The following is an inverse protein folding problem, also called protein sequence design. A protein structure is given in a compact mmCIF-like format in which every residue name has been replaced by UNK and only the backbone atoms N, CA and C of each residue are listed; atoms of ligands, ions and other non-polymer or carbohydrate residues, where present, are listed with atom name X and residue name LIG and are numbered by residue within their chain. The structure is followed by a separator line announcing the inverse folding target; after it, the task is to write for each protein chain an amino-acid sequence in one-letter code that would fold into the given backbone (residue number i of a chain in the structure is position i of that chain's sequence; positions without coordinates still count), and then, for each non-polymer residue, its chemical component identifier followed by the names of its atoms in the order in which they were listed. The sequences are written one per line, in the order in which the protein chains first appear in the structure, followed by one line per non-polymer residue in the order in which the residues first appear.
data_IF_327403763925
#
_entry.id   IF_327403763925
#
_cell.length_a   1.000
_cell.length_b   1.000
_cell.length_c   1.000
_cell.angle_alpha   90.00
_cell.angle_beta   90.00
_cell.angle_gamma   90.00
#
_symmetry.space_group_name_H-M   'P 1'
#
loop_
_entity.id
_entity.type
_entity.pdbx_description
1 polymer ?
#
# COMPACT_ATOMS: atom_id res chain seq x y z
N UNK A 1 -3.09 13.74 23.16
CA UNK A 1 -3.70 14.29 22.58
C UNK A 1 -5.04 13.61 22.33
N UNK A 2 -6.34 14.64 22.35
CA UNK A 2 -7.53 13.97 21.67
C UNK A 2 -7.39 14.11 20.11
N UNK A 3 -7.79 13.18 19.37
CA UNK A 3 -7.68 12.79 17.93
C UNK A 3 -8.61 13.63 17.48
N UNK A 4 -8.63 14.60 16.78
CA UNK A 4 -9.35 15.52 16.11
C UNK A 4 -10.35 14.82 15.75
N UNK A 5 -11.53 14.42 15.77
CA UNK A 5 -12.82 14.43 14.93
C UNK A 5 -13.31 14.75 13.68
N UNK A 6 -11.94 14.71 12.70
CA UNK A 6 -12.40 15.71 11.49
C UNK A 6 -13.82 14.76 10.87
N UNK A 7 -14.79 15.20 11.36
CA UNK A 7 -15.98 14.69 10.15
C UNK A 7 -15.49 15.45 8.80
N UNK A 8 -14.89 14.37 7.91
CA UNK A 8 -14.85 14.59 6.48
C UNK A 8 -16.34 14.50 5.66
N UNK A 9 -16.77 15.92 5.75
CA UNK A 9 -17.93 16.10 4.83
C UNK A 9 -17.38 15.80 3.74
N UNK A 10 -17.87 14.62 2.98
CA UNK A 10 -17.29 14.30 1.53
C UNK A 10 -18.11 14.74 0.45
N UNK A 11 -19.22 15.25 0.79
CA UNK A 11 -20.44 15.73 -0.09
C UNK A 11 -21.49 14.53 -0.57
N UNK A 12 -20.35 13.48 -0.72
CA UNK A 12 -21.35 12.07 -0.69
C UNK A 12 -21.64 11.72 0.57
N UNK A 13 -22.63 11.15 0.53
CA UNK A 13 -23.16 10.46 1.68
C UNK A 13 -22.91 8.76 1.71
N UNK A 14 -22.67 7.66 2.80
CA UNK A 14 -22.77 6.64 2.41
C UNK A 14 -23.95 6.13 2.76
N UNK A 15 -24.26 5.35 2.18
CA UNK A 15 -25.67 4.42 2.24
C UNK A 15 -25.41 3.31 3.77
N UNK A 16 -26.27 3.88 4.89
CA UNK A 16 -26.57 2.49 5.68
C UNK A 16 -26.64 1.38 5.95
N UNK A 17 -26.89 0.62 6.54
CA UNK A 17 -27.55 -0.59 7.17
C UNK A 17 -27.16 -1.51 6.18
N UNK A 18 -26.11 -1.75 5.63
CA UNK A 18 -25.20 -2.77 4.58
C UNK A 18 -23.76 -3.16 5.59
N UNK A 19 -23.40 -4.15 5.27
CA UNK A 19 -21.74 -4.72 5.57
C UNK A 19 -20.75 -4.20 4.83
N UNK A 20 -20.26 -2.79 4.87
CA UNK A 20 -19.32 -2.48 3.36
C UNK A 20 -17.84 -3.25 3.61
N UNK A 21 -17.77 -4.11 4.62
CA UNK A 21 -16.36 -5.24 4.96
C UNK A 21 -16.14 -6.25 4.37
N UNK A 22 -17.43 -6.89 4.00
CA UNK A 22 -17.54 -8.42 3.91
C UNK A 22 -17.11 -8.16 2.35
N UNK A 23 -17.53 -9.88 2.26
CA UNK A 23 -17.28 -10.10 0.77
C UNK A 23 -18.42 -11.37 0.33
N UNK A 24 -18.60 -11.03 -1.35
CA UNK A 24 -18.97 -12.08 -1.94
C UNK A 24 -18.68 -12.90 -2.97
N UNK A 25 -19.02 -13.76 -3.36
CA UNK A 25 -18.70 -14.89 -4.82
C UNK A 25 -19.76 -14.09 -5.61
N UNK A 26 -18.95 -14.08 -6.85
CA UNK A 26 -19.78 -14.09 -7.90
C UNK A 26 -19.21 -15.27 -8.75
N UNK A 27 -20.69 -15.50 -9.87
CA UNK A 27 -20.18 -16.60 -10.95
C UNK A 27 -21.25 -16.24 -12.17
N UNK A 28 -21.31 -16.66 -12.97
CA UNK A 28 -22.16 -16.54 -14.72
C UNK A 28 -22.76 -18.05 -13.84
N UNK A 29 -23.87 -18.01 -14.05
CA UNK A 29 -25.14 -19.47 -13.83
C UNK A 29 -25.05 -20.24 -14.86
N UNK A 30 -24.73 -21.16 -15.03
CA UNK A 30 -24.09 -22.10 -15.86
C UNK A 30 -25.73 -22.92 -16.41
N UNK A 31 -26.93 -22.40 -15.92
CA UNK A 31 -28.16 -22.54 -16.34
C UNK A 31 -28.39 -21.50 -17.72
N UNK A 32 -28.62 -20.29 -16.71
CA UNK A 32 -29.33 -19.44 -17.40
C UNK A 32 -28.44 -17.97 -18.25
N UNK A 33 -27.09 -18.15 -17.75
CA UNK A 33 -25.74 -17.36 -17.85
C UNK A 33 -25.64 -15.57 -17.29
N UNK A 34 -26.32 -15.55 -16.80
CA UNK A 34 -26.54 -14.05 -16.01
C UNK A 34 -25.91 -14.34 -15.10
N UNK A 35 -24.96 -12.62 -14.73
CA UNK A 35 -24.09 -13.01 -13.23
C UNK A 35 -24.59 -13.16 -12.51
N UNK A 36 -24.22 -14.20 -11.04
CA UNK A 36 -24.86 -14.11 -10.07
C UNK A 36 -24.15 -13.57 -8.68
N UNK A 37 -24.52 -13.16 -7.59
CA UNK A 37 -23.53 -12.94 -6.60
C UNK A 37 -24.30 -13.59 -5.52
N UNK A 38 -23.06 -13.84 -4.46
CA UNK A 38 -23.62 -14.76 -3.04
C UNK A 38 -22.36 -14.18 -2.20
N UNK A 39 -23.58 -13.28 -1.04
CA UNK A 39 -22.92 -12.67 0.16
C UNK A 39 -22.59 -13.90 1.14
N UNK A 40 -21.25 -13.60 1.67
CA UNK A 40 -20.56 -14.59 1.92
C UNK A 40 -19.75 -14.19 3.50
N UNK A 41 -20.16 -12.87 4.50
CA UNK A 41 -20.11 -12.46 4.95
C UNK A 41 -18.62 -11.90 5.36
N UNK A 42 -18.00 -12.59 6.57
CA UNK A 42 -16.77 -11.35 6.73
C UNK A 42 -15.34 -12.30 6.77
N UNK A 43 -15.94 -13.45 6.41
CA UNK A 43 -14.95 -14.93 6.22
C UNK A 43 -14.78 -15.69 4.82
N UNK A 44 -13.43 -15.94 3.86
CA UNK A 44 -13.66 -16.22 2.93
C UNK A 44 -13.80 -17.59 3.39
N UNK A 45 -14.19 -18.02 2.32
CA UNK A 45 -14.72 -19.69 1.75
C UNK A 45 -13.70 -20.27 1.13
N UNK A 46 -12.77 -21.21 1.84
CA UNK A 46 -11.69 -21.50 0.69
C UNK A 46 -11.99 -22.70 -0.24
N UNK A 47 -11.64 -22.48 -1.05
CA UNK A 47 -12.16 -23.91 -2.73
C UNK A 47 -12.62 -25.21 -1.99
N UNK A 48 -12.30 -26.06 -1.15
CA UNK A 48 -12.20 -27.28 -0.67
C UNK A 48 -13.73 -27.03 -0.07
N UNK A 49 -14.28 -26.20 0.87
CA UNK A 49 -14.93 -26.50 1.86
C UNK A 49 -16.03 -25.29 0.91
N UNK A 50 -16.43 -24.67 -0.23
CA UNK A 50 -16.85 -24.49 -1.30
C UNK A 50 -17.31 -25.61 -2.36
N UNK A 51 -16.52 -26.30 -2.50
CA UNK A 51 -17.06 -27.76 -3.41
C UNK A 51 -17.68 -28.46 -2.43
N UNK A 52 -17.35 -28.40 -1.19
CA UNK A 52 -17.94 -30.06 -0.50
C UNK A 52 -19.29 -29.42 -0.22
N UNK A 53 -19.26 -27.73 0.30
CA UNK A 53 -20.80 -27.64 0.96
C UNK A 53 -21.60 -26.29 0.45
N UNK A 54 -20.95 -26.08 -1.09
CA UNK A 54 -21.66 -24.74 -1.55
C UNK A 54 -22.92 -25.16 -2.13
N UNK A 55 -24.29 -24.16 -1.57
CA UNK A 55 -25.90 -24.83 -2.60
C UNK A 55 -26.32 -23.33 -2.97
N UNK A 56 -25.32 -23.33 -4.28
CA UNK A 56 -25.21 -21.49 -4.68
C UNK A 56 -26.51 -21.69 -5.76
N UNK A 57 -27.83 -20.99 -5.20
CA UNK A 57 -28.71 -20.90 -6.14
C UNK A 57 -28.67 -19.43 -6.75
N UNK A 58 -28.92 -19.69 -7.85
CA UNK A 58 -29.07 -18.44 -9.06
C UNK A 58 -30.34 -17.34 -8.83
N UNK A 59 -30.15 -16.67 -8.35
CA UNK A 59 -31.45 -15.71 -8.20
C UNK A 59 -32.38 -15.72 -9.58
N UNK A 60 -32.33 -15.42 -10.69
CA UNK A 60 -32.61 -15.61 -11.76
C UNK A 60 -33.32 -16.83 -12.09
N UNK A 61 -32.71 -17.73 -12.83
CA UNK A 61 -33.63 -19.05 -12.80
C UNK A 61 -33.30 -20.13 -11.52
N UNK A 62 -33.47 -19.72 -10.11
CA UNK A 62 -33.39 -20.90 -9.04
C UNK A 62 -32.57 -22.17 -9.36
N UNK A 63 -31.47 -22.00 -9.96
CA UNK A 63 -30.63 -23.49 -10.70
C UNK A 63 -29.86 -23.28 -9.36
N UNK A 64 -29.75 -24.55 -9.03
CA UNK A 64 -28.39 -24.64 -7.57
C UNK A 64 -27.29 -24.88 -8.17
N UNK A 65 -26.08 -24.22 -7.84
CA UNK A 65 -24.58 -25.03 -8.35
C UNK A 65 -24.15 -25.72 -7.31
N UNK A 66 -23.84 -27.00 -7.16
CA UNK A 66 -23.59 -27.67 -5.92
C UNK A 66 -22.58 -28.82 -6.35
N UNK A 67 -21.52 -29.78 -5.93
CA UNK A 67 -21.37 -30.75 -6.74
C UNK A 67 -22.23 -32.33 -6.92
N UNK A 68 -23.41 -31.97 -6.45
CA UNK A 68 -24.45 -32.71 -6.21
C UNK A 68 -25.64 -32.43 -7.30
N UNK A 69 -25.59 -31.86 -8.32
CA UNK A 69 -26.54 -30.75 -9.27
C UNK A 69 -25.21 -31.99 -10.62
N UNK A 70 -26.90 -32.27 -11.56
CA UNK A 70 -26.37 -32.23 -12.32
C UNK A 70 -25.99 -31.46 -13.45
N UNK A 71 -24.92 -31.50 -14.29
CA UNK A 71 -24.65 -30.22 -15.42
C UNK A 71 -25.54 -30.15 -16.70
N UNK A 72 -26.35 -28.78 -16.73
CA UNK A 72 -27.26 -28.49 -17.25
C UNK A 72 -26.92 -28.65 -19.09
N UNK A 73 -25.42 -28.94 -19.56
CA UNK A 73 -24.99 -28.73 -21.23
C UNK A 73 -25.40 -29.92 -21.73
N UNK A 74 -26.49 -29.10 -23.06
CA UNK A 74 -27.40 -30.47 -24.01
C UNK A 74 -26.22 -30.79 -24.64
N UNK A 75 -25.30 -30.31 -25.22
CA UNK A 75 -24.24 -30.44 -26.02
C UNK A 75 -23.63 -31.67 -25.07
N UNK A 76 -23.22 -31.86 -23.71
CA UNK A 76 -22.71 -32.68 -23.09
C UNK A 76 -22.97 -34.37 -23.48
N UNK A 77 -22.32 -35.58 -23.64
CA UNK A 77 -23.27 -36.67 -23.08
C UNK A 77 -23.66 -37.01 -22.20
N UNK A 78 -24.90 -37.95 -21.98
CA UNK A 78 -26.10 -37.58 -20.80
C UNK A 78 -24.71 -38.02 -19.34
N UNK A 79 -24.55 -39.09 -19.80
CA UNK A 79 -23.28 -39.48 -18.43
C UNK A 79 -22.36 -38.81 -18.04
N UNK A 80 -21.45 -38.08 -18.81
CA UNK A 80 -20.72 -36.58 -18.41
C UNK A 80 -21.18 -35.84 -17.58
N UNK A 81 -22.45 -35.66 -17.33
CA UNK A 81 -23.75 -34.41 -17.09
C UNK A 81 -24.07 -35.02 -15.41
N UNK A 82 -23.82 -36.38 -15.37
CA UNK A 82 -24.50 -36.57 -14.36
C UNK A 82 -23.73 -36.44 -12.88
N UNK A 83 -23.77 -35.78 -11.87
CA UNK A 83 -23.18 -35.29 -10.60
C UNK A 83 -22.16 -36.38 -10.39
N UNK A 84 -22.71 -37.61 -10.38
CA UNK A 84 -21.90 -38.52 -9.88
C UNK A 84 -20.84 -39.26 -11.01
N UNK A 85 -20.95 -38.79 -12.13
CA UNK A 85 -19.52 -38.95 -12.85
C UNK A 85 -17.79 -37.98 -12.80
N UNK A 86 -17.00 -38.47 -12.75
CA UNK A 86 -15.76 -38.02 -12.87
C UNK A 86 -15.47 -36.69 -13.60
N UNK A 87 -15.98 -36.32 -14.52
CA UNK A 87 -16.39 -35.21 -15.55
C UNK A 87 -17.06 -33.99 -14.74
N UNK A 88 -18.42 -34.42 -14.22
CA UNK A 88 -18.89 -33.60 -13.12
C UNK A 88 -18.39 -32.94 -12.13
N UNK A 89 -17.58 -33.82 -11.48
CA UNK A 89 -17.25 -33.62 -10.26
C UNK A 89 -15.77 -32.72 -10.42
N UNK A 90 -15.29 -32.78 -11.59
CA UNK A 90 -13.79 -32.29 -12.01
C UNK A 90 -14.51 -30.84 -12.33
N UNK A 91 -15.13 -30.71 -12.98
CA UNK A 91 -16.09 -29.77 -13.36
C UNK A 91 -16.72 -28.63 -12.22
N UNK A 92 -16.94 -29.09 -11.56
CA UNK A 92 -17.63 -28.75 -10.40
C UNK A 92 -16.50 -28.50 -9.79
N UNK A 93 -15.46 -28.81 -9.03
CA UNK A 93 -14.32 -28.65 -8.36
C UNK A 93 -14.09 -27.84 -8.90
N UNK A 94 -13.35 -27.65 -10.56
CA UNK A 94 -12.89 -26.38 -11.61
C UNK A 94 -13.59 -25.03 -10.90
N UNK A 95 -15.08 -25.04 -11.25
CA UNK A 95 -16.19 -24.05 -11.44
C UNK A 95 -15.91 -23.37 -9.48
N UNK A 96 -15.70 -23.60 -8.22
CA UNK A 96 -15.52 -23.29 -6.90
C UNK A 96 -14.41 -22.81 -6.92
N UNK A 97 -13.63 -23.30 -7.40
CA UNK A 97 -12.09 -23.57 -7.23
C UNK A 97 -11.79 -21.47 -8.08
N UNK A 98 -12.16 -21.44 -8.88
CA UNK A 98 -12.25 -20.18 -9.46
C UNK A 98 -12.55 -19.10 -9.13
N UNK A 99 -14.01 -19.35 -8.20
CA UNK A 99 -14.74 -18.53 -7.68
C UNK A 99 -14.12 -17.94 -6.39
N UNK A 100 -13.17 -18.92 -5.77
CA UNK A 100 -12.76 -18.81 -4.16
C UNK A 100 -11.36 -18.90 -4.01
N UNK A 101 -10.78 -19.47 -5.21
CA UNK A 101 -8.77 -19.65 -5.18
C UNK A 101 -8.27 -18.32 -4.13
N UNK A 102 -8.62 -17.40 -4.54
CA UNK A 102 -8.02 -15.82 -3.91
C UNK A 102 -8.59 -14.84 -3.28
N UNK A 103 -8.21 -13.75 -2.69
CA UNK A 103 -8.72 -13.22 -2.45
C UNK A 103 -9.15 -12.18 -3.66
N UNK A 104 -8.56 -12.10 -4.76
CA UNK A 104 -9.41 -11.25 -5.52
C UNK A 104 -10.24 -11.94 -6.82
N UNK A 105 -10.53 -13.11 -6.44
CA UNK A 105 -11.54 -13.94 -6.83
C UNK A 105 -12.80 -13.07 -6.16
N UNK A 106 -12.70 -12.82 -5.14
CA UNK A 106 -13.96 -12.39 -4.32
C UNK A 106 -14.27 -10.92 -4.71
N UNK A 107 -15.70 -10.90 -4.40
CA UNK A 107 -15.92 -9.09 -4.82
C UNK A 107 -16.39 -8.30 -3.82
N UNK A 108 -17.30 -7.14 -3.86
CA UNK A 108 -17.63 -6.12 -2.87
C UNK A 108 -18.01 -5.62 -2.97
N UNK A 109 -19.45 -5.38 -2.44
CA UNK A 109 -20.51 -3.94 -2.30
C UNK A 109 -19.54 -2.64 -2.30
N UNK A 110 -20.17 -1.92 -3.22
CA UNK A 110 -19.75 -0.16 -2.60
C UNK A 110 -20.46 0.48 -1.41
N UNK A 111 -19.70 0.77 -0.42
CA UNK A 111 -20.64 2.01 0.13
C UNK A 111 -21.27 3.06 0.13
N UNK A 112 -21.00 3.21 -1.15
CA UNK A 112 -21.64 4.61 -1.48
C UNK A 112 -22.30 4.35 -2.82
N UNK A 113 -22.32 3.98 -3.87
CA UNK A 113 -23.40 3.45 -4.96
C UNK A 113 -23.91 2.15 -4.80
N UNK A 114 -23.61 1.54 -3.80
CA UNK A 114 -24.08 0.07 -3.69
C UNK A 114 -24.03 -1.01 -4.86
N UNK A 115 -23.10 -0.66 -5.91
CA UNK A 115 -22.65 -1.49 -6.68
C UNK A 115 -21.62 -2.41 -5.79
N UNK A 116 -21.91 -3.95 -6.23
CA UNK A 116 -21.28 -5.44 -5.80
C UNK A 116 -20.03 -5.60 -7.13
N UNK A 117 -19.13 -5.24 -6.92
CA UNK A 117 -17.89 -4.93 -7.55
C UNK A 117 -16.61 -6.16 -7.73
N UNK A 118 -15.61 -6.24 -8.30
CA UNK A 118 -14.55 -7.29 -8.18
C UNK A 118 -13.76 -6.68 -7.32
N UNK A 119 -13.12 -7.37 -6.66
CA UNK A 119 -12.23 -6.84 -5.71
C UNK A 119 -11.20 -6.13 -6.23
N UNK A 120 -10.76 -5.85 -7.39
CA UNK A 120 -10.05 -4.76 -8.12
C UNK A 120 -10.60 -3.47 -8.53
N UNK A 121 -11.87 -3.17 -7.97
CA UNK A 121 -12.73 -1.92 -8.11
C UNK A 121 -12.27 -1.36 -6.98
N UNK A 122 -12.01 -1.84 -5.92
CA UNK A 122 -11.27 -1.47 -4.66
C UNK A 122 -9.80 -1.08 -4.35
N UNK A 123 -9.59 -0.12 -3.85
CA UNK A 123 -8.30 0.49 -3.55
C UNK A 123 -7.97 -0.54 -2.09
N UNK A 124 -6.85 -0.97 -1.97
CA UNK A 124 -5.60 -1.35 -0.57
C UNK A 124 -6.21 -0.50 0.84
N UNK A 125 -6.44 -1.05 1.56
CA UNK A 125 -6.42 -0.60 3.15
C UNK A 125 -6.36 -1.87 4.16
N UNK A 126 -5.45 -2.15 4.70
CA UNK A 126 -4.70 -3.26 5.99
C UNK A 126 -6.17 -2.76 6.75
N UNK A 127 -6.69 -4.01 7.26
CA UNK A 127 -7.57 -4.51 8.58
C UNK A 127 -8.89 -3.45 8.11
N UNK A 128 -9.50 -3.56 6.90
CA UNK A 128 -11.06 -3.49 6.61
C UNK A 128 -11.09 -4.71 5.87
N UNK A 129 -11.46 -5.55 6.85
CA UNK A 129 -12.15 -6.88 6.54
C UNK A 129 -11.17 -7.87 5.92
N UNK A 130 -11.76 -8.79 5.33
CA UNK A 130 -11.16 -10.20 5.17
C UNK A 130 -10.48 -9.96 3.33
N UNK A 131 -11.23 -8.94 2.61
CA UNK A 131 -9.97 -8.34 1.44
C UNK A 131 -9.57 -7.17 1.26
N UNK A 132 -9.47 -7.00 2.69
CA UNK A 132 -8.68 -5.68 3.16
C UNK A 132 -8.86 -4.49 1.96
N UNK A 133 -9.91 -4.05 1.62
CA UNK A 133 -10.31 -3.57 0.83
C UNK A 133 -11.05 -2.51 1.22
N UNK A 134 -10.59 -0.61 1.08
CA UNK A 134 -11.88 0.29 1.28
C UNK A 134 -13.62 0.15 0.57
N UNK A 135 -14.30 0.82 1.66
CA UNK A 135 -15.19 0.92 2.00
C UNK A 135 -16.09 1.33 0.40
N UNK A 136 -15.39 2.37 -0.34
CA UNK A 136 -15.52 3.27 -1.18
C UNK A 136 -15.35 2.26 -2.60
N UNK A 137 -15.58 2.60 -4.12
CA UNK A 137 -15.00 1.56 -5.09
C UNK A 137 -13.96 2.81 -5.32
N UNK A 138 -13.66 2.20 -6.37
CA UNK A 138 -12.39 3.41 -7.10
C UNK A 138 -13.54 4.38 -7.93
N UNK A 139 -13.81 4.36 -8.60
CA UNK A 139 -15.16 5.40 -9.07
C UNK A 139 -15.71 6.32 -7.95
N UNK A 140 -16.35 6.03 -6.97
CA UNK A 140 -16.58 6.91 -6.08
C UNK A 140 -15.81 7.10 -5.19
N UNK A 141 -14.77 6.69 -5.14
CA UNK A 141 -13.94 7.64 -4.35
C UNK A 141 -12.61 8.94 -5.26
N UNK A 142 -12.73 8.21 -6.20
CA UNK A 142 -12.39 9.89 -7.31
C UNK A 142 -13.48 10.87 -7.47
N UNK A 143 -14.59 10.57 -7.37
CA UNK A 143 -15.68 11.74 -6.76
C UNK A 143 -15.35 12.19 -5.57
N UNK A 144 -15.79 11.47 -5.00
CA UNK A 144 -15.11 11.81 -3.28
C UNK A 144 -13.86 12.75 -3.49
N UNK A 145 -12.26 12.37 -3.98
CA UNK A 145 -11.37 12.97 -3.93
C UNK A 145 -11.48 14.44 -5.05
N UNK A 146 -12.22 14.21 -6.05
CA UNK A 146 -12.42 15.65 -6.45
C UNK A 146 -12.95 16.86 -5.39
N UNK A 147 -13.66 16.19 -4.88
CA UNK A 147 -14.34 17.39 -3.78
C UNK A 147 -13.12 17.98 -2.96
N UNK A 148 -12.58 16.58 -2.39
CA UNK A 148 -11.72 16.95 -0.96
C UNK A 148 -9.85 17.37 -1.34
N UNK A 149 -9.73 17.37 -3.01
CA UNK A 149 -8.14 17.53 -2.98
C UNK A 149 -7.93 18.82 -3.06
N UNK A 150 -8.73 19.85 -3.55
CA UNK A 150 -8.31 21.12 -3.85
C UNK A 150 -8.19 21.78 -1.79
N UNK A 151 -9.23 20.83 -1.17
CA UNK A 151 -9.06 21.58 0.16
C UNK A 151 -7.98 20.29 0.97
N UNK A 152 -7.16 19.95 0.32
CA UNK A 152 -5.51 19.27 1.20
C UNK A 152 -4.52 20.40 1.08
N UNK A 153 -4.41 21.13 1.90
CA UNK A 153 -2.90 22.04 1.81
C UNK A 153 -2.07 21.14 0.48
N UNK A 154 -1.01 22.05 0.18
CA UNK A 154 0.00 21.06 -0.76
C UNK A 154 1.17 20.74 -0.27
N UNK A 155 1.17 20.63 1.09
CA UNK A 155 1.84 19.38 1.99
C UNK A 155 1.18 18.00 1.99
N UNK A 156 -0.11 18.04 2.37
CA UNK A 156 -1.01 17.04 2.15
C UNK A 156 -0.90 16.12 1.25
N UNK A 157 -0.73 16.62 -0.01
CA UNK A 157 -0.88 16.24 -1.57
C UNK A 157 0.17 15.65 -1.65
N UNK A 158 0.88 16.24 -1.07
CA UNK A 158 2.50 15.88 -1.47
C UNK A 158 2.97 15.04 -0.24
N UNK A 159 2.61 14.54 0.51
CA UNK A 159 2.61 13.62 1.54
C UNK A 159 1.49 11.94 1.44
N UNK A 160 0.88 12.68 0.58
CA UNK A 160 -0.18 11.66 -0.01
C UNK A 160 0.38 10.95 -1.48
N UNK A 161 0.63 11.42 -1.91
CA UNK A 161 1.62 10.74 -3.60
C UNK A 161 3.20 10.11 -3.24
N UNK A 162 3.33 8.80 -3.03
CA UNK A 162 4.52 8.72 -4.07
C UNK A 162 5.87 8.74 -3.58
N UNK A 163 5.96 10.22 -2.70
CA UNK A 163 7.72 10.15 -1.95
C UNK A 163 7.92 9.51 -1.01
N UNK A 164 7.23 8.74 -0.13
CA UNK A 164 7.74 7.74 1.25
C UNK A 164 7.95 6.47 0.76
N UNK A 165 7.43 6.08 0.19
CA UNK A 165 7.67 4.57 -0.63
C UNK A 165 8.72 4.62 -1.51
N UNK A 166 8.87 5.74 -2.63
CA UNK A 166 9.98 6.18 -3.86
C UNK A 166 10.70 6.54 -3.22
N UNK A 167 11.53 7.39 -1.88
CA UNK A 167 12.48 7.81 -1.39
C UNK A 167 13.06 6.37 -0.77
N UNK A 168 11.81 5.40 0.11
CA UNK A 168 12.64 4.37 0.70
C UNK A 168 13.25 3.49 -0.36
N UNK A 169 12.66 3.05 -1.53
CA UNK A 169 13.47 2.21 -2.77
C UNK A 169 14.54 3.00 -3.61
N UNK A 170 14.51 4.43 -3.56
CA UNK A 170 15.69 4.93 -3.76
C UNK A 170 16.85 4.65 -2.86
N UNK A 171 16.13 5.01 -1.63
CA UNK A 171 17.98 4.70 -0.54
C UNK A 171 18.26 2.84 0.14
N UNK A 172 17.03 2.47 -0.56
CA UNK A 172 17.27 0.84 -0.37
C UNK A 172 18.47 0.08 -0.27
N UNK A 173 19.22 0.53 -0.67
CA UNK A 173 20.65 -0.13 -0.91
C UNK A 173 21.88 0.75 -0.37
N UNK A 174 21.32 2.06 -0.08
CA UNK A 174 22.31 3.27 0.10
C UNK A 174 22.27 3.04 2.27
N UNK A 175 20.67 2.48 2.81
CA UNK A 175 20.64 2.55 3.88
C UNK A 175 21.53 1.41 4.74
N UNK A 176 22.39 1.83 5.62
CA UNK A 176 23.47 1.30 6.11
C UNK A 176 22.50 0.36 7.52
N UNK A 177 23.31 -0.84 7.70
CA UNK A 177 22.13 -1.57 8.77
C UNK A 177 23.10 -1.12 10.31
N UNK A 178 21.98 0.07 10.80
CA UNK A 178 22.63 -0.22 12.11
C UNK A 178 22.19 -0.43 13.39
N UNK A 179 23.47 -0.63 13.86
CA UNK A 179 23.86 -1.56 14.99
C UNK A 179 23.35 -1.03 16.65
N UNK A 180 22.03 -1.26 17.15
CA UNK A 180 21.54 -0.55 17.90
C UNK A 180 22.85 -0.34 19.60
N UNK A 181 23.27 -1.48 19.39
CA UNK A 181 24.27 -1.43 20.49
C UNK A 181 25.05 0.42 20.41
N UNK A 182 25.80 -0.16 19.43
CA UNK A 182 26.51 1.37 19.16
C UNK A 182 25.71 2.35 19.01
N UNK A 183 24.78 2.18 18.51
CA UNK A 183 23.98 3.98 18.58
C UNK A 183 23.85 4.13 19.81
N UNK A 184 22.98 3.00 20.39
CA UNK A 184 23.08 3.79 22.23
C UNK A 184 24.31 3.88 23.07
N UNK A 185 25.34 3.27 22.66
CA UNK A 185 26.81 3.78 23.10
C UNK A 185 27.24 5.16 22.55
N UNK A 186 26.93 5.53 21.44
CA UNK A 186 27.37 7.00 21.12
C UNK A 186 26.47 7.88 21.39
N UNK A 187 25.23 7.26 21.90
CA UNK A 187 24.01 8.55 22.07
C UNK A 187 24.30 8.20 23.91
N UNK A 188 25.61 7.69 24.78
CA UNK A 188 24.93 7.61 25.99
C UNK A 188 23.84 7.27 26.56
N UNK A 189 22.95 6.14 25.31
CA UNK A 189 21.75 5.72 26.20
C UNK A 189 20.92 7.07 26.72
N UNK A 190 21.02 7.90 25.86
CA UNK A 190 19.80 9.43 26.19
C UNK A 190 19.31 9.36 24.40
N UNK A 191 18.14 10.35 24.65
CA UNK A 191 17.76 10.61 23.63
C UNK A 191 18.14 12.04 23.24
N UNK A 192 18.86 12.16 22.05
CA UNK A 192 19.68 13.22 21.94
C UNK A 192 19.06 14.53 21.81
N UNK A 193 18.08 14.78 21.69
CA UNK A 193 16.95 16.29 22.14
C UNK A 193 16.54 16.16 23.45
N UNK A 194 16.06 15.48 24.05
CA UNK A 194 15.62 15.61 25.69
C UNK A 194 16.55 15.34 26.44
N UNK A 195 17.33 14.58 26.27
CA UNK A 195 18.66 13.97 27.14
C UNK A 195 18.00 13.08 28.29
N UNK A 196 16.60 12.79 27.60
CA UNK A 196 16.02 11.69 28.77
C UNK A 196 16.85 10.19 28.39
N UNK A 197 16.50 9.36 29.76
CA UNK A 197 17.46 8.57 29.45
C UNK A 197 16.55 7.19 28.76
N UNK A 198 17.00 6.27 27.86
CA UNK A 198 16.42 5.56 26.75
C UNK A 198 17.05 4.06 27.16
N UNK A 199 16.31 2.87 27.34
CA UNK A 199 16.27 1.40 27.12
C UNK A 199 16.04 0.91 25.85
N UNK A 200 17.29 0.23 25.76
CA UNK A 200 17.42 -0.10 24.40
C UNK A 200 16.38 -1.54 24.07
N UNK A 201 15.66 -2.11 25.47
CA UNK A 201 14.79 -3.05 25.19
C UNK A 201 13.44 -2.26 24.99
N UNK A 202 13.34 -1.41 25.15
CA UNK A 202 12.05 -0.71 25.65
C UNK A 202 11.91 -0.57 24.01
N UNK A 203 11.95 -0.55 23.32
CA UNK A 203 11.38 -0.45 21.62
C UNK A 203 10.50 0.64 21.45
N UNK A 204 9.21 0.52 22.03
CA UNK A 204 8.09 1.33 22.11
C UNK A 204 8.24 3.27 22.62
N UNK A 205 9.72 2.97 23.17
CA UNK A 205 10.22 4.60 23.44
C UNK A 205 10.84 4.95 22.77
N UNK A 206 11.69 4.60 21.89
CA UNK A 206 12.23 5.26 21.00
C UNK A 206 12.49 4.78 19.35
N UNK A 207 13.29 6.00 18.85
CA UNK A 207 13.23 5.73 17.56
C UNK A 207 14.48 6.20 16.83
N UNK A 208 14.74 5.38 16.26
CA UNK A 208 16.05 6.03 15.11
C UNK A 208 15.76 6.93 13.88
N UNK A 209 16.09 7.54 14.24
CA UNK A 209 15.55 9.35 12.96
C UNK A 209 16.82 9.24 12.02
N UNK A 210 16.52 9.88 10.98
CA UNK A 210 17.28 10.25 10.21
C UNK A 210 17.21 11.93 10.34
N UNK A 211 19.24 11.74 10.62
CA UNK A 211 19.10 13.27 10.85
C UNK A 211 18.67 14.77 9.80
N UNK A 212 18.81 14.02 8.26
CA UNK A 212 18.64 14.48 7.55
C UNK A 212 17.25 13.80 6.84
N UNK A 213 16.33 14.47 6.30
CA UNK A 213 15.24 13.58 5.99
C UNK A 213 15.05 12.80 4.77
N UNK A 214 14.77 11.44 4.87
CA UNK A 214 14.55 10.51 3.48
C UNK A 214 13.99 11.25 2.24
N UNK A 215 13.04 12.36 2.55
CA UNK A 215 12.62 13.21 1.59
C UNK A 215 13.56 13.90 0.60
N UNK A 216 14.87 14.33 0.98
CA UNK A 216 15.80 14.71 0.70
C UNK A 216 16.78 13.96 0.26
N UNK A 217 16.43 12.39 0.10
CA UNK A 217 17.77 11.19 -0.75
C UNK A 217 18.67 11.06 0.66
N UNK A 218 18.92 11.68 1.92
CA UNK A 218 19.89 10.89 2.34
C UNK A 218 19.56 9.30 2.87
N UNK A 219 19.65 9.11 2.95
CA UNK A 219 20.05 7.27 3.53
C UNK A 219 20.17 7.51 5.13
N UNK A 220 19.71 6.13 5.40
CA UNK A 220 20.16 6.09 7.38
C UNK A 220 21.22 5.21 6.98
N UNK A 221 22.53 6.25 7.23
CA UNK A 221 23.59 5.87 7.83
C UNK A 221 24.24 6.22 9.08
N UNK A 222 25.35 5.59 9.63
CA UNK A 222 26.02 6.36 10.89
C UNK A 222 25.86 7.45 10.95
N UNK A 223 26.32 8.31 9.77
CA UNK A 223 26.59 9.89 10.05
C UNK A 223 24.84 10.72 10.15
N UNK A 224 23.99 9.80 9.64
CA UNK A 224 22.65 10.26 9.25
C UNK A 224 21.84 10.04 10.34
N UNK A 225 22.00 8.78 11.30
CA UNK A 225 21.35 8.70 12.51
C UNK A 225 21.19 8.98 13.69
N UNK A 226 20.03 9.54 14.12
CA UNK A 226 20.03 10.24 15.82
C UNK A 226 18.99 9.12 16.25
N UNK A 227 19.43 9.04 17.79
CA UNK A 227 18.93 8.55 18.72
C UNK A 227 17.97 9.18 19.53
N UNK A 228 16.58 9.00 19.26
CA UNK A 228 15.66 9.90 19.60
C UNK A 228 14.34 9.35 20.67
N UNK A 229 13.62 9.70 21.42
CA UNK A 229 12.58 9.69 22.14
C UNK A 229 11.49 9.64 20.95
N UNK A 230 10.21 8.96 21.31
CA UNK A 230 9.20 8.75 20.17
C UNK A 230 8.75 10.07 20.44
N UNK A 231 8.95 10.70 21.78
CA UNK A 231 7.86 12.04 21.95
C UNK A 231 9.03 13.16 20.78
N UNK A 232 10.39 13.31 20.65
CA UNK A 232 10.99 13.89 19.92
C UNK A 232 11.30 13.61 19.08
N UNK A 233 10.65 12.50 18.83
CA UNK A 233 10.84 11.94 17.01
C UNK A 233 9.56 12.27 16.35
N UNK A 234 8.36 12.47 17.54
CA UNK A 234 7.07 12.71 16.81
C UNK A 234 7.11 14.30 16.53
N UNK A 235 7.67 15.24 17.55
CA UNK A 235 7.97 17.03 16.98
C UNK A 235 8.85 17.07 16.30
N UNK A 236 9.90 16.66 15.95
CA UNK A 236 10.36 16.56 14.24
C UNK A 236 10.36 16.85 12.96
N UNK A 237 9.35 15.51 13.05
CA UNK A 237 8.83 14.91 11.75
C UNK A 237 10.15 15.20 10.77
N UNK A 238 9.42 16.00 9.44
CA UNK A 238 10.40 16.35 8.34
C UNK A 238 10.66 17.63 8.60
N UNK A 239 11.18 18.06 9.72
CA UNK A 239 11.61 19.74 9.50
C UNK A 239 13.19 19.12 9.59
N UNK A 240 13.87 20.32 8.25
CA UNK A 240 15.23 20.06 8.60
C UNK A 240 16.30 20.35 10.24
N UNK A 241 17.30 19.60 10.32
CA UNK A 241 17.86 19.50 12.11
C UNK A 241 18.03 21.12 12.11
N UNK A 242 18.71 22.24 11.29
CA UNK A 242 18.68 23.95 11.62
C UNK A 242 17.46 24.11 11.85
N UNK A 243 15.97 23.38 11.62
CA UNK A 243 15.14 24.09 12.62
C UNK A 243 14.28 23.47 13.29
N UNK A 244 14.89 22.44 14.02
CA UNK A 244 14.37 21.45 15.44
C UNK A 244 15.90 21.48 16.37
N UNK A 245 16.93 21.92 15.65
CA UNK A 245 18.08 21.49 16.73
C UNK A 245 19.21 23.03 17.12
N UNK A 246 19.29 23.48 17.77
CA UNK A 246 19.96 24.99 18.18
C UNK A 246 21.13 24.50 17.38
N UNK A 247 21.85 25.65 17.61
CA UNK A 247 23.56 25.57 16.94
C UNK A 247 24.54 24.78 17.54
N UNK A 248 24.46 24.72 18.65
CA UNK A 248 25.47 23.52 19.84
C UNK A 248 24.61 22.29 19.34
N UNK A 249 23.55 22.10 19.67
CA UNK A 249 23.14 20.55 19.50
C UNK A 249 23.62 20.21 17.86
N UNK A 250 23.48 20.64 16.94
CA UNK A 250 24.02 20.45 15.09
C UNK A 250 25.48 20.53 15.30
N UNK A 251 26.30 21.37 16.39
CA UNK A 251 27.64 20.93 16.30
C UNK A 251 28.17 19.69 17.18
N UNK A 252 27.44 19.48 18.67
CA UNK A 252 27.18 18.02 18.95
C UNK A 252 26.89 16.28 17.74
N UNK A 253 26.11 16.82 17.67
CA UNK A 253 25.49 15.95 16.70
C UNK A 253 26.65 15.66 15.53
N UNK A 254 27.36 16.71 14.94
CA UNK A 254 28.62 16.64 13.57
C UNK A 254 29.65 15.84 14.64
N UNK A 255 29.60 16.03 15.95
CA UNK A 255 31.12 15.37 16.33
C UNK A 255 30.08 13.87 16.55
N UNK A 256 29.53 13.67 16.95
CA UNK A 256 28.75 12.15 17.70
C UNK A 256 28.81 11.70 16.30
N UNK A 257 28.22 11.79 14.91
CA UNK A 257 27.73 10.94 13.87
C UNK A 257 29.01 11.13 12.99
N UNK A 258 29.63 12.19 12.77
CA UNK A 258 30.32 12.37 11.85
C UNK A 258 29.36 13.53 10.11
N UNK A 259 28.39 13.36 10.50
CA UNK A 259 27.83 14.39 9.78
C UNK A 259 28.47 16.04 9.06
N UNK A 260 28.12 16.43 8.20
CA UNK A 260 28.74 17.39 8.11
C UNK A 260 27.85 18.93 8.54
N UNK A 261 28.59 19.40 9.00
CA UNK A 261 27.45 20.20 9.94
C UNK A 261 27.38 21.73 8.40
N UNK A 262 28.00 22.21 7.86
CA UNK A 262 27.38 22.83 6.60
C UNK A 262 26.04 22.41 6.39
N UNK A 263 25.95 21.02 6.16
CA UNK A 263 24.94 20.62 5.71
C UNK A 263 23.85 20.83 6.69
N UNK A 264 24.29 20.04 7.80
CA UNK A 264 23.23 20.01 9.16
C UNK A 264 23.20 21.71 9.42
N UNK A 265 23.47 22.84 9.25
CA UNK A 265 23.30 24.02 9.81
C UNK A 265 22.51 24.66 8.34
N UNK A 266 22.08 24.06 7.28
CA UNK A 266 21.69 24.84 5.90
C UNK A 266 19.90 25.08 6.27
N UNK A 267 19.94 26.12 6.03
CA UNK A 267 18.63 26.76 6.03
C UNK A 267 17.31 26.57 5.32
N UNK A 268 17.60 25.80 3.73
CA UNK A 268 17.43 25.18 2.53
C UNK A 268 17.59 23.71 2.29
N UNK A 269 16.69 23.57 2.33
CA UNK A 269 16.58 21.54 1.89
C UNK A 269 17.90 21.28 0.97
N UNK A 270 19.39 21.14 0.78
CA UNK A 270 19.93 20.04 -0.51
C UNK A 270 19.24 18.51 -0.66
N UNK A 271 19.12 18.47 -1.61
CA UNK A 271 19.17 17.19 -2.21
C UNK A 271 20.42 16.36 -2.27
N UNK A 272 20.15 15.45 -1.78
CA UNK A 272 21.62 14.65 -1.83
C UNK A 272 21.76 14.31 -3.59
N UNK A 273 22.56 14.25 -3.71
CA UNK A 273 23.44 13.89 -4.96
C UNK A 273 23.91 12.80 -5.14
N UNK A 274 24.32 11.84 -4.29
CA UNK A 274 24.88 10.69 -4.63
C UNK A 274 23.90 9.57 -3.88
N UNK A 275 23.09 9.90 -5.53
CA UNK A 275 22.21 8.22 -5.56
C UNK A 275 22.51 7.20 -6.47
N UNK A 276 22.15 6.49 -6.91
CA UNK A 276 22.19 5.83 -7.84
C UNK A 276 20.98 5.26 -8.28
N UNK A 277 20.61 6.38 -9.39
CA UNK A 277 19.26 6.55 -10.01
C UNK A 277 19.02 5.53 -10.79
N UNK A 278 19.60 4.82 -11.81
CA UNK A 278 19.84 3.85 -12.41
C UNK A 278 19.11 2.67 -11.79
N UNK A 279 19.73 2.00 -10.67
CA UNK A 279 19.53 0.93 -9.84
C UNK A 279 18.29 1.35 -9.52
N UNK A 280 17.35 2.67 -9.41
CA UNK A 280 16.18 2.98 -8.57
C UNK A 280 15.28 2.63 -9.82
N UNK A 281 15.79 2.50 -11.06
CA UNK A 281 14.62 2.58 -12.04
C UNK A 281 14.58 1.12 -12.43
N UNK A 282 15.54 -0.40 -12.30
CA UNK A 282 15.66 -1.65 -12.32
C UNK A 282 15.08 -1.75 -11.17
N UNK A 283 14.85 -1.12 -10.04
CA UNK A 283 13.96 -1.81 -8.76
C UNK A 283 12.61 -1.39 -8.74
N UNK A 284 12.26 -0.42 -9.26
CA UNK A 284 11.11 0.14 -9.25
C UNK A 284 10.14 -0.89 -10.56
N UNK A 285 10.75 -1.06 -11.08
CA UNK A 285 10.25 -1.76 -12.51
C UNK A 285 10.41 -3.40 -12.71
N UNK A 286 11.16 -3.79 -11.49
CA UNK A 286 11.05 -4.83 -11.21
C UNK A 286 9.85 -5.45 -10.61
N UNK A 287 8.86 -5.86 -10.61
CA UNK A 287 7.45 -6.22 -10.15
C UNK A 287 7.12 -7.78 -10.62
N UNK A 288 6.50 -8.51 -9.49
CA UNK A 288 5.99 -9.46 -9.80
C UNK A 288 3.97 -8.99 -10.49
N UNK A 289 4.09 -9.75 -11.42
CA UNK A 289 2.78 -9.50 -12.16
C UNK A 289 1.59 -8.97 -11.42
N UNK A 290 0.60 -8.22 -12.57
CA UNK A 290 -0.33 -7.48 -12.46
C UNK A 290 -0.48 -6.30 -11.75
N UNK A 291 1.02 -5.50 -11.80
CA UNK A 291 0.93 -3.77 -11.67
C UNK A 291 0.60 -3.51 -12.59
N UNK A 292 0.22 -1.93 -12.81
CA UNK A 292 0.10 -1.14 -13.59
C UNK A 292 1.55 -0.54 -14.20
N UNK A 293 2.12 -1.14 -15.00
CA UNK A 293 3.30 -1.23 -15.45
C UNK A 293 3.54 0.97 -16.21
N UNK A 294 2.12 1.15 -16.69
CA UNK A 294 2.17 2.15 -17.36
C UNK A 294 2.25 3.92 -16.30
N UNK A 295 1.17 3.26 -15.22
CA UNK A 295 0.99 4.32 -14.15
C UNK A 295 2.40 4.36 -13.47
N UNK A 296 3.19 3.17 -13.27
CA UNK A 296 4.70 3.16 -12.31
C UNK A 296 5.84 4.10 -13.22
N UNK A 297 5.67 3.68 -14.57
CA UNK A 297 6.60 4.77 -14.95
C UNK A 297 6.45 5.70 -15.53
N UNK A 298 4.63 6.56 -15.30
CA UNK A 298 4.52 7.94 -14.99
C UNK A 298 4.99 8.49 -13.77
N UNK A 299 4.79 7.97 -12.73
CA UNK A 299 5.43 7.84 -11.26
C UNK A 299 6.69 8.24 -11.03
N UNK A 300 7.27 7.30 -11.67
CA UNK A 300 8.43 7.48 -11.53
C UNK A 300 9.29 8.67 -12.47
N UNK A 301 8.72 9.21 -13.50
CA UNK A 301 9.29 10.06 -14.29
C UNK A 301 8.93 11.64 -13.67
N UNK A 302 7.09 11.66 -12.94
CA UNK A 302 7.21 12.62 -12.48
C UNK A 302 8.00 13.41 -11.18
N UNK A 303 8.38 11.81 -10.48
CA UNK A 303 9.05 12.19 -9.23
C UNK A 303 10.51 12.64 -9.83
N UNK A 304 11.65 11.89 -10.63
CA UNK A 304 12.91 12.06 -10.51
C UNK A 304 13.01 13.44 -11.85
N UNK A 305 11.74 13.90 -12.45
CA UNK A 305 11.63 15.70 -12.60
C UNK A 305 11.44 16.80 -11.15
N UNK A 306 10.75 15.99 -10.35
CA UNK A 306 10.88 17.03 -9.00
C UNK A 306 11.65 16.94 -8.42
N UNK A 307 13.00 16.03 -8.77
CA UNK A 307 14.02 16.15 -7.82
C UNK A 307 15.28 16.31 -8.46
N UNK A 308 14.98 17.12 -10.05
CA UNK A 308 16.03 17.18 -10.59
C UNK A 308 17.59 15.97 -10.85
N UNK A 309 16.72 14.98 -11.09
CA UNK A 309 17.34 13.83 -11.14
C UNK A 309 17.25 13.34 -12.56
N UNK A 310 17.24 14.08 -13.74
CA UNK A 310 17.11 12.67 -14.99
C UNK A 310 18.25 12.69 -15.70
N UNK A 311 19.01 13.93 -15.45
CA UNK A 311 20.26 14.38 -15.90
C UNK A 311 21.16 12.57 -15.91
N UNK A 312 20.95 11.93 -14.30
CA UNK A 312 21.75 10.98 -14.03
C UNK A 312 21.24 9.96 -14.13
N UNK A 313 20.13 9.86 -15.10
CA UNK A 313 19.72 8.11 -15.90
C UNK A 313 21.00 8.31 -17.13
N UNK A 314 20.77 7.01 -16.91
CA UNK A 314 21.61 6.22 -18.40
C UNK A 314 21.04 6.78 -19.32
N UNK A 315 21.15 6.40 -20.88
CA UNK A 315 20.21 6.64 -22.10
C UNK A 315 19.36 5.35 -22.43
N UNK A 316 19.72 4.27 -22.00
CA UNK A 316 18.44 3.08 -21.65
C UNK A 316 17.59 3.24 -20.89
N UNK A 317 17.95 4.42 -19.71
CA UNK A 317 16.92 4.07 -18.76
C UNK A 317 15.61 5.79 -19.10
N UNK A 318 16.79 6.69 -19.34
CA UNK A 318 15.94 8.21 -20.39
C UNK A 318 15.09 7.14 -21.19
N UNK A 319 15.60 6.72 -22.34
CA UNK A 319 14.64 5.84 -23.76
C UNK A 319 13.68 4.92 -23.16
N UNK A 320 13.52 3.95 -21.91
CA UNK A 320 12.44 3.44 -21.23
C UNK A 320 11.60 4.19 -20.59
N UNK A 321 11.93 5.58 -19.88
CA UNK A 321 10.83 6.26 -19.23
C UNK A 321 9.98 7.23 -20.09
N UNK A 322 10.23 7.45 -21.36
CA UNK A 322 10.13 8.12 -22.78
C UNK A 322 10.44 9.10 -22.24
N UNK A 323 11.72 9.93 -21.52
CA UNK A 323 12.54 11.24 -21.90
C UNK A 323 13.19 11.30 -22.74
N UNK A 324 12.34 11.81 -23.61
CA UNK A 324 13.72 12.45 -25.09
C UNK A 324 13.80 13.54 -24.61
N UNK A 325 15.34 13.38 -25.08
CA UNK A 325 16.80 14.90 -24.83
C UNK A 325 15.93 15.57 -24.91
#
# INVERSE_FOLDING_TARGET
MTRRKTKNITGISRIEGFPVHDAYVAFICINCKELDTIYIGNKLIDPKEAYENALWKCEKCNFIHSKNTDIPFANWKKNFRKANSLQAQRFWRSFFLTSTENPDAFWKRCGACDRILPFHSFSKHIGWGPLERQMECRACKGAINAELNPKRTKQQLHESSVRRRIADILLADENEKIDFNDLFKRFGSKCFKTKKPLDINKRKTWTIDHILPSKYLYPLSVSNAALLSKEANDNKRDRLPSKFYTNNELIELAKITGADLTLLTSEQPIINPNIDVNKCVTRFLTVRERSDLIKRIYELKKMLVSYDLVDKLSEENKKLLGIKE
#
